data_IF_169458918052
#
_entry.id   IF_169458918052
#
_cell.length_a   1.000
_cell.length_b   1.000
_cell.length_c   1.000
_cell.angle_alpha   90.00
_cell.angle_beta   90.00
_cell.angle_gamma   90.00
#
_symmetry.space_group_name_H-M   'P 1'
#
loop_
_entity.id
_entity.type
_entity.pdbx_description
1 polymer ?
#
# COMPACT_ATOMS: atom_id res chain seq x y z
N UNK A 1 -24.28 11.46 -39.07
CA UNK A 1 -24.57 13.07 -38.76
C UNK A 1 -22.85 13.08 -38.52
N UNK A 2 -21.75 13.17 -38.69
CA UNK A 2 -20.41 13.01 -38.15
C UNK A 2 -19.58 14.37 -39.10
N UNK A 3 -20.12 15.55 -39.65
CA UNK A 3 -18.93 16.05 -40.28
C UNK A 3 -19.54 17.51 -39.77
N UNK A 4 -19.23 17.81 -37.96
CA UNK A 4 -19.04 19.07 -38.09
C UNK A 4 -17.69 19.76 -38.02
N UNK A 5 -17.73 20.43 -39.34
CA UNK A 5 -16.50 20.75 -39.27
C UNK A 5 -15.90 21.59 -37.94
N UNK A 6 -14.80 21.47 -36.83
CA UNK A 6 -14.66 22.42 -35.87
C UNK A 6 -14.04 23.60 -36.57
N UNK A 7 -14.47 24.71 -36.29
CA UNK A 7 -14.13 26.13 -37.14
C UNK A 7 -12.45 25.77 -35.79
N UNK A 8 -11.15 26.04 -36.56
CA UNK A 8 -10.02 26.32 -35.82
C UNK A 8 -9.92 27.78 -35.82
N UNK A 9 -9.67 27.87 -34.66
CA UNK A 9 -9.40 29.16 -33.88
C UNK A 9 -8.02 28.61 -33.82
N UNK A 10 -7.20 30.03 -34.57
CA UNK A 10 -5.62 29.79 -34.50
C UNK A 10 -5.28 29.64 -32.94
N UNK A 11 -4.59 28.32 -33.21
CA UNK A 11 -3.71 27.92 -30.95
C UNK A 11 -4.58 27.30 -30.60
N UNK A 12 -5.90 26.42 -30.71
CA UNK A 12 -6.67 25.51 -30.09
C UNK A 12 -6.00 23.46 -30.50
N UNK A 13 -5.89 23.30 -29.93
CA UNK A 13 -5.69 21.77 -30.23
C UNK A 13 -6.99 21.29 -30.24
N UNK A 14 -6.87 20.47 -31.70
CA UNK A 14 -8.46 19.54 -31.47
C UNK A 14 -8.45 18.85 -30.57
N UNK A 15 -9.38 17.92 -30.41
CA UNK A 15 -9.82 17.19 -29.33
C UNK A 15 -9.18 16.17 -29.41
N UNK A 16 -9.12 15.04 -30.52
CA UNK A 16 -8.48 14.43 -31.07
C UNK A 16 -6.69 14.40 -30.80
N UNK A 17 -6.34 15.56 -30.99
CA UNK A 17 -5.02 15.80 -31.13
C UNK A 17 -4.31 15.74 -29.28
N UNK A 18 -5.26 16.64 -28.22
CA UNK A 18 -5.03 16.81 -26.98
C UNK A 18 -5.03 15.55 -27.12
N UNK A 19 -5.88 14.42 -26.98
CA UNK A 19 -6.09 13.08 -26.52
C UNK A 19 -4.68 12.33 -26.64
N UNK A 20 -4.16 12.55 -27.97
CA UNK A 20 -3.26 11.14 -28.43
C UNK A 20 -1.82 12.08 -27.64
N UNK A 21 -1.80 13.58 -27.61
CA UNK A 21 -0.65 13.75 -26.38
C UNK A 21 -0.74 13.55 -24.91
N UNK A 22 -2.00 14.01 -24.31
CA UNK A 22 -2.34 13.08 -23.27
C UNK A 22 -1.91 11.45 -22.92
N UNK A 23 -2.72 10.83 -23.84
CA UNK A 23 -2.07 9.29 -24.06
C UNK A 23 -0.75 8.82 -24.26
N UNK A 24 0.36 9.73 -24.85
CA UNK A 24 1.60 9.41 -25.33
C UNK A 24 2.22 10.10 -24.25
N UNK A 25 1.55 10.93 -23.56
CA UNK A 25 2.19 11.76 -22.10
C UNK A 25 2.39 10.86 -21.00
N UNK A 26 0.77 10.51 -21.06
CA UNK A 26 0.85 9.01 -20.19
C UNK A 26 1.61 8.01 -20.40
N UNK A 27 1.40 7.10 -21.27
CA UNK A 27 2.41 6.08 -21.81
C UNK A 27 3.83 6.31 -21.14
N UNK A 28 4.46 7.42 -21.59
CA UNK A 28 5.60 7.88 -21.68
C UNK A 28 6.05 7.65 -19.55
N UNK A 29 4.94 8.90 -19.42
CA UNK A 29 5.29 9.11 -17.73
C UNK A 29 5.31 7.67 -16.91
N UNK A 30 4.26 6.26 -17.08
CA UNK A 30 4.50 5.29 -16.40
C UNK A 30 5.05 4.47 -17.15
N UNK A 31 5.56 4.53 -18.03
CA UNK A 31 6.83 3.52 -18.92
C UNK A 31 8.23 3.70 -17.95
N UNK A 32 8.19 5.52 -17.92
CA UNK A 32 9.70 5.48 -17.74
C UNK A 32 9.77 4.86 -15.82
N UNK A 33 9.30 5.30 -15.02
CA UNK A 33 9.39 5.12 -13.52
C UNK A 33 9.33 3.09 -13.22
N UNK A 34 7.90 2.93 -14.19
CA UNK A 34 7.48 1.56 -13.91
C UNK A 34 8.25 0.40 -14.60
N UNK A 35 9.43 0.79 -16.01
CA UNK A 35 9.99 -0.38 -16.61
C UNK A 35 11.73 0.46 -17.38
N UNK A 36 11.96 1.69 -17.20
CA UNK A 36 13.19 2.10 -17.35
C UNK A 36 14.17 2.11 -16.37
N UNK A 37 13.11 2.76 -15.28
CA UNK A 37 13.79 3.55 -13.56
C UNK A 37 13.43 2.60 -12.82
N UNK A 38 13.25 1.47 -12.33
CA UNK A 38 12.18 0.93 -11.16
C UNK A 38 12.58 2.04 -9.46
N UNK A 39 13.77 2.49 -9.85
CA UNK A 39 14.08 2.80 -8.35
C UNK A 39 13.73 4.33 -8.35
N UNK A 40 13.18 5.14 -9.74
CA UNK A 40 12.24 6.25 -9.12
C UNK A 40 10.97 5.72 -8.39
N UNK A 41 10.67 4.61 -8.20
CA UNK A 41 9.45 4.44 -7.50
C UNK A 41 9.53 4.62 -6.01
N UNK A 42 10.61 4.04 -5.38
CA UNK A 42 10.76 4.67 -4.01
C UNK A 42 12.30 4.96 -4.29
N UNK A 43 13.00 6.10 -4.17
CA UNK A 43 14.02 6.96 -3.89
C UNK A 43 13.78 7.04 -2.15
N UNK A 44 14.18 5.98 -1.65
CA UNK A 44 14.97 6.02 0.10
C UNK A 44 16.53 6.51 0.57
N UNK A 45 15.97 8.10 0.18
CA UNK A 45 17.41 8.57 0.92
C UNK A 45 18.08 8.30 2.38
N UNK A 46 17.52 7.94 2.83
CA UNK A 46 18.05 7.20 4.00
C UNK A 46 18.78 6.29 3.72
N UNK A 47 18.08 5.31 3.18
CA UNK A 47 18.86 3.69 2.40
C UNK A 47 20.43 4.43 1.53
N UNK A 48 19.71 5.46 0.59
CA UNK A 48 21.41 6.19 0.33
C UNK A 48 22.39 6.65 1.09
N UNK A 49 22.08 7.06 2.34
CA UNK A 49 23.26 7.71 2.62
C UNK A 49 23.17 6.55 4.25
N UNK A 50 23.00 6.12 4.69
CA UNK A 50 23.42 4.35 5.01
C UNK A 50 23.28 3.23 4.56
N UNK A 51 23.38 2.75 3.64
CA UNK A 51 23.51 1.82 2.87
C UNK A 51 23.96 0.23 4.00
N UNK A 52 24.89 0.32 4.94
CA UNK A 52 25.36 -0.91 5.83
C UNK A 52 24.40 -0.75 7.14
N UNK A 53 23.59 0.23 7.18
CA UNK A 53 22.66 0.07 8.50
C UNK A 53 21.42 -1.14 8.31
N UNK A 54 21.17 -2.34 9.07
CA UNK A 54 19.54 -3.03 9.02
C UNK A 54 18.53 -2.21 9.52
N UNK A 55 18.93 -1.21 10.47
CA UNK A 55 17.97 -0.27 11.13
C UNK A 55 17.41 1.12 10.21
N UNK A 56 18.72 1.37 9.35
CA UNK A 56 18.37 2.62 8.74
C UNK A 56 17.47 1.86 7.28
N UNK A 57 17.62 0.57 6.86
CA UNK A 57 17.19 0.40 5.68
C UNK A 57 15.56 -0.11 6.41
N UNK A 58 15.35 -1.07 7.15
CA UNK A 58 13.67 -1.07 7.85
C UNK A 58 13.19 0.10 7.80
N UNK A 59 14.24 1.61 8.51
CA UNK A 59 13.28 2.78 8.74
C UNK A 59 12.59 3.42 7.27
N UNK A 60 14.34 3.61 6.27
CA UNK A 60 14.47 3.91 5.26
C UNK A 60 13.40 3.59 4.15
N UNK A 61 13.11 2.23 4.06
CA UNK A 61 12.99 1.42 2.77
C UNK A 61 11.42 1.79 2.32
N UNK A 62 10.90 2.11 1.06
CA UNK A 62 9.59 2.27 1.12
C UNK A 62 9.40 1.34 0.56
N UNK A 63 9.47 0.37 -0.24
CA UNK A 63 9.26 -0.86 -0.34
C UNK A 63 8.92 -2.00 0.57
N UNK A 64 9.89 -2.11 1.69
CA UNK A 64 10.33 -3.46 2.56
C UNK A 64 10.50 -2.69 4.33
N UNK A 65 10.41 -1.47 3.95
CA UNK A 65 10.02 -0.80 5.52
C UNK A 65 9.38 0.13 5.85
N UNK A 66 9.48 1.18 6.87
CA UNK A 66 8.47 2.45 6.98
C UNK A 66 8.37 3.37 6.18
N UNK A 67 9.78 3.12 5.21
CA UNK A 67 8.99 4.27 3.99
C UNK A 67 10.13 6.03 4.85
N UNK A 68 10.56 5.70 5.43
CA UNK A 68 10.93 7.17 6.64
C UNK A 68 11.79 7.75 5.83
N UNK A 69 11.29 9.15 4.87
CA UNK A 69 12.65 9.89 4.05
C UNK A 69 12.61 9.13 2.63
N UNK A 70 11.53 7.91 2.48
CA UNK A 70 11.46 7.51 0.70
C UNK A 70 10.31 8.62 0.20
N UNK A 71 10.80 8.75 -0.95
CA UNK A 71 10.08 9.98 -1.91
C UNK A 71 9.88 8.99 -3.45
N UNK A 72 8.93 8.89 -4.29
CA UNK A 72 8.23 8.52 -5.14
C UNK A 72 7.95 9.27 -6.03
N UNK A 73 8.61 9.27 -7.72
CA UNK A 73 8.17 10.07 -8.49
C UNK A 73 7.00 9.71 -9.55
N UNK A 74 6.57 8.45 -8.79
CA UNK A 74 5.59 7.49 -9.37
C UNK A 74 4.12 7.85 -9.11
N UNK A 75 3.02 8.04 -10.11
CA UNK A 75 2.06 8.57 -9.49
C UNK A 75 1.01 7.31 -9.04
N UNK A 76 1.16 6.55 -9.46
CA UNK A 76 0.56 5.13 -9.01
C UNK A 76 1.17 4.98 -7.90
N UNK A 77 2.27 4.70 -7.35
CA UNK A 77 2.64 4.45 -5.88
C UNK A 77 2.62 5.50 -5.02
N UNK A 78 2.48 6.77 -5.34
CA UNK A 78 1.70 7.84 -4.50
C UNK A 78 0.53 8.02 -3.89
N UNK A 79 -0.72 7.29 -5.48
CA UNK A 79 -2.00 6.97 -5.02
C UNK A 79 -2.08 6.25 -4.43
N UNK A 80 -1.31 4.49 -4.43
CA UNK A 80 -1.67 3.44 -4.17
C UNK A 80 -2.57 3.51 -2.99
N UNK A 81 -2.47 4.21 -2.05
CA UNK A 81 -3.37 4.29 -0.80
C UNK A 81 -4.85 4.61 -0.80
N UNK A 82 -5.27 5.25 -1.79
CA UNK A 82 -6.17 5.61 -1.96
C UNK A 82 -7.18 5.05 -3.54
N UNK A 83 -6.32 4.36 -4.41
CA UNK A 83 -6.13 3.66 -5.16
C UNK A 83 -6.24 5.36 -6.89
N UNK A 84 -7.74 6.14 -6.60
CA UNK A 84 -7.09 7.26 -6.87
C UNK A 84 -8.04 8.52 -6.32
N UNK A 85 -6.75 9.03 -6.03
CA UNK A 85 -7.02 10.65 -5.47
C UNK A 85 -7.79 11.68 -6.33
N UNK A 86 -7.76 12.21 -7.00
CA UNK A 86 -8.65 12.79 -7.75
C UNK A 86 -10.20 12.28 -7.85
N UNK A 87 -10.50 11.24 -7.33
CA UNK A 87 -11.88 11.46 -6.96
C UNK A 87 -12.42 11.47 -6.39
N UNK A 88 -11.67 11.50 -5.06
CA UNK A 88 -12.04 11.47 -3.63
C UNK A 88 -11.45 12.64 -3.22
N UNK A 89 -12.85 13.72 -2.12
CA UNK A 89 -12.96 14.61 -1.83
C UNK A 89 -11.66 15.17 -1.15
N UNK A 90 -11.12 15.89 -0.90
CA UNK A 90 -9.96 16.52 -0.38
C UNK A 90 -10.00 15.81 1.19
N UNK A 91 -10.74 16.14 1.78
CA UNK A 91 -11.00 16.23 3.26
C UNK A 91 -10.68 14.52 3.84
N UNK A 92 -11.43 13.32 2.92
CA UNK A 92 -11.67 12.11 2.80
C UNK A 92 -10.00 11.38 2.58
N UNK A 93 -9.37 11.87 1.79
CA UNK A 93 -7.86 12.13 1.62
C UNK A 93 -7.02 12.30 2.88
N UNK A 94 -7.35 13.57 3.13
CA UNK A 94 -6.65 13.63 4.36
C UNK A 94 -6.74 13.02 5.65
N UNK A 95 -8.15 12.77 6.03
CA UNK A 95 -8.44 12.00 7.24
C UNK A 95 -7.45 10.39 7.02
N UNK A 96 -7.93 9.91 5.67
CA UNK A 96 -7.03 8.54 5.24
C UNK A 96 -5.34 8.59 5.72
N UNK A 97 -5.19 9.70 5.30
CA UNK A 97 -3.84 9.95 5.06
C UNK A 97 -3.37 10.25 6.72
N UNK A 98 -4.08 10.95 7.36
CA UNK A 98 -3.94 11.56 8.65
C UNK A 98 -3.75 9.67 9.55
N UNK A 99 -5.03 8.80 9.05
CA UNK A 99 -5.19 7.25 9.37
C UNK A 99 -3.81 6.78 9.73
N UNK A 100 -3.72 6.60 8.12
CA UNK A 100 -1.94 6.02 7.66
C UNK A 100 -1.22 6.31 8.29
N UNK A 101 -0.77 7.78 9.03
CA UNK A 101 0.45 8.06 9.64
C UNK A 101 0.38 7.62 11.09
N UNK A 102 -0.71 7.88 11.48
CA UNK A 102 -1.23 6.96 12.99
C UNK A 102 -0.59 5.74 13.04
N UNK A 103 -1.03 4.91 11.97
CA UNK A 103 -0.60 3.49 11.92
C UNK A 103 0.57 3.03 11.81
N UNK A 104 1.63 3.32 10.43
CA UNK A 104 3.00 3.57 9.90
C UNK A 104 4.00 3.69 10.98
N UNK A 105 3.50 5.23 11.27
CA UNK A 105 4.29 5.69 12.04
C UNK A 105 4.26 6.11 13.89
N UNK A 106 3.46 5.67 14.45
CA UNK A 106 2.79 5.85 15.45
C UNK A 106 2.86 3.88 16.42
N UNK A 107 1.81 3.72 15.92
CA UNK A 107 1.32 2.23 16.41
C UNK A 107 2.52 1.06 15.98
N UNK A 108 2.48 1.31 14.81
CA UNK A 108 3.86 -0.19 14.18
C UNK A 108 4.95 0.07 15.37
N UNK A 109 5.84 1.16 14.96
CA UNK A 109 6.93 1.55 15.62
C UNK A 109 6.70 1.06 17.55
N UNK A 110 5.66 1.58 17.82
CA UNK A 110 5.19 1.46 19.53
C UNK A 110 5.26 -0.21 19.13
N UNK A 111 4.46 -0.82 18.54
CA UNK A 111 4.17 -1.88 19.11
C UNK A 111 5.16 -2.95 18.93
N UNK A 112 6.11 -2.23 18.02
CA UNK A 112 7.60 -3.44 17.98
C UNK A 112 8.74 -3.17 18.81
N UNK A 113 8.89 -1.79 19.70
CA UNK A 113 9.25 -1.47 20.46
C UNK A 113 8.86 -2.33 21.73
N UNK A 114 7.52 -1.82 22.64
CA UNK A 114 7.54 -2.58 23.61
C UNK A 114 7.18 -4.28 22.96
N UNK A 115 7.38 -4.99 22.35
CA UNK A 115 7.57 -6.24 21.84
C UNK A 115 6.15 -7.15 21.86
N UNK A 116 4.72 -6.20 21.57
CA UNK A 116 3.57 -6.65 21.82
C UNK A 116 3.42 -7.81 20.45
N UNK A 117 2.64 -8.47 20.84
CA UNK A 117 2.35 -9.84 20.21
C UNK A 117 3.90 -10.80 19.75
N UNK A 118 5.03 -10.41 20.47
CA UNK A 118 6.60 -10.86 19.77
C UNK A 118 6.90 -10.24 18.49
N UNK A 119 6.47 -8.86 18.52
CA UNK A 119 6.40 -8.08 17.27
C UNK A 119 8.31 -8.52 16.80
N UNK A 120 9.23 -9.12 17.83
CA UNK A 120 10.57 -8.63 17.15
C UNK A 120 10.90 -9.74 16.66
N UNK A 121 10.24 -11.00 16.74
CA UNK A 121 10.51 -11.98 15.82
C UNK A 121 10.40 -12.02 14.25
N UNK A 122 9.11 -11.16 14.26
CA UNK A 122 8.90 -10.88 12.68
C UNK A 122 9.27 -9.64 12.38
N UNK A 123 9.61 -9.18 10.76
CA UNK A 123 9.57 -8.07 10.38
C UNK A 123 8.66 -7.27 10.51
N UNK A 124 9.49 -5.49 10.89
CA UNK A 124 8.45 -4.43 11.00
C UNK A 124 7.78 -4.12 10.19
N UNK A 125 7.85 -4.56 8.90
CA UNK A 125 6.81 -4.29 7.49
C UNK A 125 7.11 -5.65 6.72
N UNK A 126 5.71 -6.15 6.88
CA UNK A 126 5.50 -7.48 5.74
C UNK A 126 3.71 -7.67 5.80
N UNK A 127 3.32 -8.12 4.46
CA UNK A 127 2.41 -8.58 4.55
C UNK A 127 1.85 -10.49 4.85
N UNK A 128 3.70 -10.54 5.33
CA UNK A 128 3.03 -12.24 4.57
C UNK A 128 2.88 -12.84 6.33
N UNK A 129 2.39 -14.03 6.22
CA UNK A 129 2.42 -14.95 7.30
C UNK A 129 3.69 -15.60 7.73
N UNK A 130 3.65 -15.84 9.13
CA UNK A 130 4.75 -16.26 9.90
C UNK A 130 4.49 -17.90 11.07
N UNK A 131 5.67 -18.40 11.08
CA UNK A 131 5.18 -19.44 11.92
C UNK A 131 5.87 -18.74 13.69
N UNK A 132 5.51 -19.90 14.62
CA UNK A 132 6.45 -19.08 16.01
C UNK A 132 7.60 -18.90 15.83
N UNK A 133 8.50 -19.37 15.10
CA UNK A 133 9.55 -19.18 14.98
C UNK A 133 10.47 -17.66 13.97
N UNK A 134 9.47 -17.12 13.15
CA UNK A 134 9.63 -16.13 12.09
C UNK A 134 9.58 -16.40 10.80
N UNK A 135 9.65 -17.45 10.38
CA UNK A 135 10.32 -18.25 9.04
C UNK A 135 8.51 -18.39 8.59
N UNK A 136 8.58 -18.41 7.45
CA UNK A 136 7.46 -17.65 6.29
C UNK A 136 6.27 -19.33 6.38
N UNK A 137 4.92 -18.53 7.02
CA UNK A 137 4.38 -19.95 7.15
C UNK A 137 3.94 -20.27 5.46
N UNK A 138 3.93 -21.45 5.26
CA UNK A 138 3.07 -22.54 4.24
C UNK A 138 2.23 -22.84 3.84
N UNK A 139 1.21 -21.79 3.53
CA UNK A 139 -0.70 -21.64 3.23
C UNK A 139 -0.48 -23.43 3.01
N UNK A 140 0.26 -23.36 1.55
CA UNK A 140 -0.41 -24.80 0.82
C UNK A 140 -0.34 -26.11 1.74
N UNK A 141 0.96 -25.81 2.52
CA UNK A 141 0.43 -27.36 4.05
C UNK A 141 -0.49 -27.16 4.89
N UNK A 142 -1.74 -26.38 4.75
CA UNK A 142 -2.72 -26.39 5.73
C UNK A 142 -4.14 -26.69 4.70
N UNK A 143 -3.76 -26.22 3.62
CA UNK A 143 -4.95 -26.22 2.62
C UNK A 143 -5.12 -27.23 1.95
N UNK A 144 -6.41 -28.32 1.81
CA UNK A 144 -6.72 -29.69 1.09
C UNK A 144 -6.66 -29.45 -0.14
N UNK A 145 -6.41 -29.75 -1.32
CA UNK A 145 -7.13 -30.02 -3.01
C UNK A 145 -8.30 -28.98 -3.00
N UNK A 146 -9.86 -29.12 -2.09
CA UNK A 146 -10.47 -28.53 -2.45
C UNK A 146 -10.75 -27.06 -1.57
N UNK A 147 -9.18 -26.33 -1.42
CA UNK A 147 -9.37 -25.21 -0.46
C UNK A 147 -9.80 -25.14 0.62
N UNK A 148 -10.20 -25.90 1.52
CA UNK A 148 -10.67 -26.34 2.66
C UNK A 148 -9.56 -26.25 3.84
N UNK A 149 -9.41 -25.99 4.91
CA UNK A 149 -8.42 -25.97 6.05
C UNK A 149 -8.15 -27.22 6.47
N UNK A 150 -7.59 -28.03 6.52
CA UNK A 150 -7.39 -29.27 6.87
C UNK A 150 -6.56 -28.89 8.35
N UNK A 151 -7.75 -29.03 9.53
CA UNK A 151 -7.23 -29.45 10.91
C UNK A 151 -6.12 -30.17 11.28
N UNK A 152 -6.00 -31.15 10.79
CA UNK A 152 -4.49 -32.47 11.35
C UNK A 152 -3.61 -31.71 10.83
N UNK A 153 -3.35 -30.86 9.57
CA UNK A 153 -1.98 -30.11 8.94
C UNK A 153 -1.74 -28.71 9.82
N UNK A 154 -3.09 -28.46 10.11
CA UNK A 154 -2.74 -27.25 10.92
C UNK A 154 -2.41 -27.43 12.48
N UNK A 155 -2.64 -28.38 13.00
CA UNK A 155 -2.69 -28.52 14.76
C UNK A 155 -0.80 -29.24 14.45
N UNK A 156 -0.39 -29.75 13.15
CA UNK A 156 1.06 -30.34 13.01
C UNK A 156 2.03 -28.70 13.04
N UNK A 157 1.41 -28.07 12.17
CA UNK A 157 2.24 -26.83 11.94
C UNK A 157 2.13 -25.81 12.74
N UNK A 158 0.82 -26.14 13.82
CA UNK A 158 1.18 -24.68 14.71
C UNK A 158 0.24 -23.26 14.14
N UNK A 159 0.07 -22.12 15.33
CA UNK A 159 -0.78 -20.97 15.07
C UNK A 159 0.24 -20.86 13.91
N UNK A 160 -0.51 -19.71 13.15
CA UNK A 160 -0.18 -18.86 12.08
C UNK A 160 0.32 -17.15 12.64
N UNK A 161 1.13 -16.69 12.57
CA UNK A 161 1.10 -15.34 13.36
C UNK A 161 1.53 -14.05 11.69
N UNK A 162 0.87 -13.46 12.51
CA UNK A 162 1.03 -11.98 11.25
C UNK A 162 1.65 -11.10 12.13
N UNK A 163 2.48 -10.11 10.99
CA UNK A 163 3.48 -9.13 11.12
C UNK A 163 2.22 -8.05 12.54
N UNK A 164 2.84 -7.43 13.03
CA UNK A 164 2.38 -6.21 13.87
C UNK A 164 1.36 -4.93 13.05
N UNK A 165 2.23 -4.52 11.82
CA UNK A 165 1.51 -3.79 10.66
C UNK A 165 0.28 -4.36 10.10
N UNK A 166 0.74 -5.72 9.66
CA UNK A 166 -0.27 -6.54 9.22
C UNK A 166 -1.95 -6.98 10.01
N UNK A 167 -1.53 -7.49 10.95
CA UNK A 167 -2.90 -7.05 12.15
C UNK A 167 -3.41 -6.20 12.57
N UNK A 168 -2.87 -5.05 12.88
CA UNK A 168 -3.00 -3.56 12.73
C UNK A 168 -4.47 -3.12 12.21
N UNK A 169 -3.55 -3.34 10.56
CA UNK A 169 -4.40 -2.85 9.36
C UNK A 169 -5.61 -3.68 9.47
N UNK A 170 -5.57 -5.05 9.65
CA UNK A 170 -7.05 -5.95 9.38
C UNK A 170 -7.81 -5.40 10.77
N UNK A 171 -7.01 -5.13 11.65
CA UNK A 171 -8.01 -4.78 12.61
C UNK A 171 -9.11 -3.70 12.47
N UNK A 172 -8.04 -2.01 11.85
CA UNK A 172 -8.92 -1.16 11.78
C UNK A 172 -9.35 -1.15 10.38
N UNK A 173 -9.38 -2.19 9.62
CA UNK A 173 -10.43 -2.64 8.61
C UNK A 173 -12.06 -3.45 9.33
N UNK A 174 -11.94 -4.10 9.62
CA UNK A 174 -12.73 -4.68 10.67
C UNK A 174 -13.51 -3.26 11.19
N UNK A 175 -12.64 -2.17 11.70
CA UNK A 175 -13.50 -1.21 12.79
C UNK A 175 -13.85 -0.53 11.48
N UNK A 176 -13.31 -0.13 10.42
CA UNK A 176 -13.97 0.85 9.59
C UNK A 176 -15.49 0.07 8.78
N UNK A 177 -15.43 -0.86 9.11
CA UNK A 177 -16.97 -1.85 8.44
C UNK A 177 -18.12 -1.51 9.73
N UNK A 178 -17.35 -2.03 10.90
CA UNK A 178 -18.42 -1.51 11.75
C UNK A 178 -18.51 0.08 12.02
N UNK A 179 -17.81 1.22 11.65
CA UNK A 179 -18.00 2.39 11.74
C UNK A 179 -18.72 2.65 10.69
N UNK A 180 -18.70 2.26 9.46
CA UNK A 180 -19.90 2.40 7.97
C UNK A 180 -21.17 2.23 8.40
N UNK A 181 -21.04 0.89 9.15
CA UNK A 181 -22.96 0.52 9.35
C UNK A 181 -23.08 1.59 10.31
N UNK A 182 -22.50 1.78 11.69
CA UNK A 182 -22.93 3.28 12.50
C UNK A 182 -22.87 4.27 12.13
N UNK A 183 -22.26 4.71 10.56
CA UNK A 183 -22.51 6.23 10.27
C UNK A 183 -24.05 5.96 9.32
N UNK A 184 -24.09 5.11 8.78
CA UNK A 184 -25.48 4.72 7.80
C UNK A 184 -26.23 4.74 8.96
N UNK A 185 -26.60 4.34 10.18
CA UNK A 185 -27.64 4.25 10.71
C UNK A 185 -28.02 5.26 11.67
N UNK A 186 -26.92 6.01 11.88
CA UNK A 186 -27.21 7.87 12.76
C UNK A 186 -27.42 9.05 12.05
N UNK A 187 -27.18 8.72 10.40
CA UNK A 187 -26.90 10.06 9.73
C UNK A 187 -27.82 9.55 8.35
N UNK A 188 -28.38 8.70 8.23
CA UNK A 188 -29.49 7.88 7.08
C UNK A 188 -30.60 6.86 7.38
N UNK A 189 -30.48 6.15 8.63
CA UNK A 189 -31.31 5.79 9.26
C UNK A 189 -32.34 6.35 10.21
#
# INVERSE_FOLDING_TARGET
AFHEKEVQAKGRLTRNQFFLIAFMCSFAYYVFPGYLFPMLTSLSWLCWVFPKSVLAQQLGSGLHGLGVGAFSFDWSTVSSYLGSPLASPWFATANLAAGFFLIMYVITPLAYWLDIYKAKTFPIFSDGLFTSSGQKYNISSIIDSSFHLDVEAYERNGPVYLSTFFAFTYGVGFASLAATVVHVCLFHG
#
